data_IF_455744600651
#
_entry.id   IF_455744600651
#
_cell.length_a   1.000
_cell.length_b   1.000
_cell.length_c   1.000
_cell.angle_alpha   90.00
_cell.angle_beta   90.00
_cell.angle_gamma   90.00
#
_symmetry.space_group_name_H-M   'P 1'
#
loop_
_entity.id
_entity.type
_entity.pdbx_description
1 polymer ?
#
# COMPACT_ATOMS: atom_id res chain seq x y z
N UNK A 1 -8.78 -3.83 2.70
CA UNK A 1 -7.63 -3.42 2.73
C UNK A 1 -8.48 -2.13 1.88
N UNK A 2 -7.64 -0.77 1.58
CA UNK A 2 -7.78 0.19 0.74
C UNK A 2 -6.36 1.10 0.45
N UNK A 3 -6.31 1.83 -0.57
CA UNK A 3 -5.33 2.58 -0.61
C UNK A 3 -5.68 3.96 -1.45
N UNK A 4 -5.00 5.07 -1.39
CA UNK A 4 -6.06 6.48 -2.18
C UNK A 4 -4.40 7.21 -3.09
N UNK A 5 -5.29 7.36 -3.80
CA UNK A 5 -4.11 8.83 -4.36
C UNK A 5 -4.83 9.65 -4.43
N UNK A 6 -4.20 11.16 -3.13
CA UNK A 6 -4.44 12.21 -2.91
C UNK A 6 -5.03 13.18 -4.00
N UNK A 7 -4.01 13.25 -4.71
CA UNK A 7 -3.91 14.21 -6.25
C UNK A 7 -4.91 13.95 -7.74
N UNK A 8 -5.81 12.69 -7.02
CA UNK A 8 -6.86 12.33 -8.15
C UNK A 8 -7.90 12.40 -7.34
N UNK A 9 -7.85 12.28 -5.48
CA UNK A 9 -9.15 12.20 -5.20
C UNK A 9 -9.86 10.73 -5.34
N UNK A 10 -8.42 9.84 -5.27
CA UNK A 10 -8.99 8.26 -6.26
C UNK A 10 -8.69 7.47 -5.32
N UNK A 11 -9.86 6.51 -4.42
CA UNK A 11 -9.55 5.73 -3.51
C UNK A 11 -9.88 3.86 -3.86
N UNK A 12 -8.87 3.15 -3.93
CA UNK A 12 -8.89 1.23 -4.01
C UNK A 12 -9.22 0.74 -2.75
N UNK A 13 -10.88 -0.19 -3.14
CA UNK A 13 -10.37 -0.54 -1.64
C UNK A 13 -10.75 -2.53 -2.09
N UNK A 14 -10.60 -3.59 -1.65
CA UNK A 14 -10.97 -4.71 -1.32
C UNK A 14 -11.30 -5.07 -0.21
N UNK A 15 -13.03 -5.53 -0.26
CA UNK A 15 -12.92 -6.77 1.15
C UNK A 15 -12.02 -7.71 1.31
N UNK A 16 -11.69 -7.23 2.54
CA UNK A 16 -11.11 -8.89 2.96
C UNK A 16 -12.04 -9.34 4.38
N UNK A 17 -11.86 -11.04 4.03
CA UNK A 17 -12.77 -11.84 4.59
C UNK A 17 -12.33 -11.79 5.68
N UNK A 18 -12.55 -11.29 7.05
CA UNK A 18 -12.54 -11.11 8.97
C UNK A 18 -11.79 -12.87 9.32
N UNK A 19 -11.87 -13.61 8.76
CA UNK A 19 -11.91 -15.15 9.23
C UNK A 19 -10.21 -15.58 9.09
N UNK A 20 -9.45 -14.60 8.64
CA UNK A 20 -7.75 -14.14 8.80
C UNK A 20 -7.65 -13.85 10.41
N UNK A 21 -7.70 -15.09 10.99
CA UNK A 21 -7.24 -15.32 12.22
C UNK A 21 -6.08 -14.96 12.57
N UNK A 22 -4.98 -14.41 12.68
CA UNK A 22 -3.41 -14.21 13.21
C UNK A 22 -2.56 -12.76 12.37
N UNK A 23 -2.21 -12.38 13.55
CA UNK A 23 -1.11 -11.20 13.12
C UNK A 23 -0.18 -11.43 11.79
N UNK A 24 -0.31 -11.83 11.39
CA UNK A 24 0.82 -12.76 10.39
C UNK A 24 -0.02 -11.73 8.82
N UNK A 25 -1.71 -12.43 9.09
CA UNK A 25 -2.45 -11.70 7.80
C UNK A 25 -2.66 -10.52 7.92
N UNK A 26 -2.38 -9.42 9.08
CA UNK A 26 -2.58 -8.31 8.87
C UNK A 26 -1.18 -7.65 8.17
N UNK A 27 -0.06 -7.49 8.62
CA UNK A 27 1.35 -7.91 8.05
C UNK A 27 1.37 -8.00 6.23
N UNK A 28 0.95 -9.34 6.35
CA UNK A 28 0.61 -9.70 4.36
C UNK A 28 -0.45 -9.20 4.03
N UNK A 29 -1.32 -8.42 4.21
CA UNK A 29 -2.33 -7.44 4.11
C UNK A 29 -1.73 -6.24 3.36
N UNK A 30 -1.55 -5.54 4.79
CA UNK A 30 -0.48 -4.20 4.68
C UNK A 30 0.28 -4.59 3.12
N UNK A 31 1.38 -5.24 3.06
CA UNK A 31 2.47 -5.71 2.38
C UNK A 31 1.73 -5.54 0.75
N UNK A 32 0.64 -6.32 0.88
CA UNK A 32 -0.14 -6.84 -0.37
C UNK A 32 -0.86 -5.12 -0.94
N UNK A 33 -1.36 -4.61 -0.28
CA UNK A 33 -1.96 -3.49 -0.20
C UNK A 33 -0.85 -2.22 -0.79
N UNK A 34 0.34 -2.03 -0.55
CA UNK A 34 1.25 -0.98 -0.94
C UNK A 34 1.75 -2.11 -2.15
N UNK A 35 2.39 -3.04 -2.54
CA UNK A 35 2.22 -3.70 -3.98
C UNK A 35 1.56 -3.26 -4.63
N UNK A 36 0.04 -3.20 -4.55
CA UNK A 36 -1.11 -3.25 -5.14
C UNK A 36 -1.30 -1.85 -5.79
N UNK A 37 -0.79 -1.09 -4.71
CA UNK A 37 -0.40 0.35 -4.95
C UNK A 37 0.48 1.09 -6.19
N UNK A 38 1.74 0.07 -5.82
CA UNK A 38 2.94 0.09 -7.15
C UNK A 38 2.25 -0.80 -8.58
N UNK A 39 1.67 -1.34 -8.20
CA UNK A 39 1.09 -2.06 -9.93
C UNK A 39 -0.31 -1.18 -10.45
N UNK A 40 -0.98 -0.45 -9.77
CA UNK A 40 -1.96 0.59 -10.22
C UNK A 40 -1.06 1.87 -10.47
N UNK A 41 0.14 2.45 -9.96
CA UNK A 41 0.41 3.48 -10.00
C UNK A 41 0.77 4.01 -11.26
N UNK A 42 1.02 3.42 -12.26
CA UNK A 42 1.53 3.67 -13.54
C UNK A 42 0.13 3.86 -14.80
N UNK A 43 -1.24 3.08 -14.08
CA UNK A 43 -2.63 3.43 -14.79
C UNK A 43 -2.83 4.69 -14.56
N UNK A 44 -2.33 5.48 -13.47
CA UNK A 44 -3.05 6.69 -13.23
C UNK A 44 -1.88 7.76 -13.45
N UNK A 45 -0.43 7.60 -12.91
CA UNK A 45 0.47 8.56 -12.63
C UNK A 45 0.97 8.39 -14.12
N UNK A 46 1.58 9.88 -14.56
CA UNK A 46 2.74 9.53 -15.50
C UNK A 46 3.79 10.33 -15.44
N UNK A 47 4.28 10.43 -13.63
CA UNK A 47 5.26 10.83 -13.11
C UNK A 47 6.05 9.24 -12.85
N UNK A 48 7.35 9.53 -13.68
CA UNK A 48 8.76 8.01 -12.76
C UNK A 48 8.65 8.17 -11.50
N UNK A 49 8.50 8.21 -10.62
CA UNK A 49 8.29 8.74 -8.75
C UNK A 49 7.40 8.86 -8.53
N UNK A 50 7.28 8.10 -7.05
CA UNK A 50 6.10 8.17 -6.19
C UNK A 50 6.47 7.71 -4.93
N UNK A 51 5.96 8.18 -3.88
CA UNK A 51 5.99 8.09 -2.69
C UNK A 51 4.69 7.20 -2.06
N UNK A 52 5.17 6.44 -1.54
CA UNK A 52 3.79 5.65 -0.95
C UNK A 52 3.74 6.07 0.94
N UNK A 53 2.66 6.32 1.33
CA UNK A 53 2.68 6.50 2.98
C UNK A 53 2.02 5.57 3.61
N UNK A 54 2.13 4.97 4.68
CA UNK A 54 1.66 4.08 5.68
C UNK A 54 2.16 4.14 6.69
N UNK A 55 1.59 3.20 7.78
CA UNK A 55 1.48 3.45 9.38
C UNK A 55 2.24 2.52 9.75
N UNK A 56 2.38 1.45 8.96
CA UNK A 56 2.93 0.08 9.38
C UNK A 56 4.82 0.60 8.83
N UNK A 57 5.89 0.49 10.18
CA UNK A 57 7.10 0.51 10.25
C UNK A 57 7.43 -1.02 9.44
N UNK A 58 6.94 -2.06 9.75
CA UNK A 58 7.15 -3.41 9.48
C UNK A 58 7.51 -3.32 7.64
N UNK A 59 6.57 -2.50 7.07
CA UNK A 59 6.45 -2.85 5.33
C UNK A 59 6.97 -1.82 5.09
N UNK A 60 7.33 -0.37 5.82
CA UNK A 60 8.43 0.57 5.59
C UNK A 60 9.72 0.13 5.17
N UNK A 61 10.34 -0.96 6.62
CA UNK A 61 11.37 -1.29 6.65
C UNK A 61 11.99 -2.76 5.09
N UNK A 62 10.82 -3.26 5.34
CA UNK A 62 10.53 -4.20 3.72
C UNK A 62 10.82 -3.80 2.45
N UNK A 63 10.25 -2.65 2.09
CA UNK A 63 10.10 -2.02 0.78
C UNK A 63 11.47 -1.40 0.54
N UNK A 64 11.68 -0.82 1.19
CA UNK A 64 12.98 -0.13 1.57
C UNK A 64 14.50 -0.38 1.46
N UNK A 65 14.32 -1.79 2.17
CA UNK A 65 15.43 -2.59 2.62
C UNK A 65 15.74 -3.71 1.79
N UNK A 66 14.48 -4.21 0.68
CA UNK A 66 14.81 -5.11 -0.25
C UNK A 66 14.45 -6.66 0.27
N UNK A 67 14.31 -6.80 1.49
CA UNK A 67 14.64 -7.70 2.68
C UNK A 67 13.45 -8.43 3.40
N UNK A 68 13.34 -9.61 3.11
CA UNK A 68 11.93 -10.39 4.03
C UNK A 68 12.08 -11.82 4.38
N UNK A 69 11.18 -12.02 4.74
CA UNK A 69 11.48 -13.73 5.22
C UNK A 69 10.47 -14.43 3.96
N UNK A 70 10.78 -15.55 3.30
CA UNK A 70 10.63 -15.99 1.82
C UNK A 70 9.29 -16.42 1.78
N UNK A 71 8.59 -15.95 3.04
CA UNK A 71 6.82 -16.29 2.63
C UNK A 71 6.45 -14.61 1.94
N UNK A 72 7.34 -13.75 2.25
CA UNK A 72 6.96 -12.45 1.78
C UNK A 72 7.24 -12.01 0.29
N UNK A 73 8.47 -12.72 -0.07
CA UNK A 73 9.23 -12.32 -1.31
C UNK A 73 8.66 -12.62 -2.40
N UNK A 74 7.57 -13.62 -2.82
CA UNK A 74 6.92 -13.30 -4.07
C UNK A 74 5.93 -11.79 -4.11
N UNK A 75 5.58 -10.86 -3.24
CA UNK A 75 5.14 -9.66 -3.48
C UNK A 75 6.21 -8.42 -2.98
N UNK A 76 7.05 -8.89 -2.94
CA UNK A 76 8.17 -8.12 -2.83
C UNK A 76 9.18 -7.74 -4.24
N UNK A 77 9.09 -9.35 -5.12
CA UNK A 77 9.79 -9.32 -6.18
C UNK A 77 8.41 -8.88 -7.34
N UNK A 78 7.37 -9.12 -6.44
CA UNK A 78 6.30 -8.66 -7.56
C UNK A 78 6.52 -6.85 -7.64
N UNK A 79 6.37 -6.48 -6.63
CA UNK A 79 6.42 -4.70 -6.79
C UNK A 79 7.59 -4.35 -7.56
N UNK A 80 9.14 -4.91 -7.54
CA UNK A 80 10.30 -4.49 -7.60
C UNK A 80 10.09 -4.48 -9.22
N UNK A 81 9.42 -5.85 -9.84
CA UNK A 81 9.24 -6.19 -11.28
C UNK A 81 8.21 -5.30 -11.92
N UNK A 82 7.81 -4.48 -11.12
CA UNK A 82 7.21 -3.56 -11.57
C UNK A 82 7.65 -2.35 -11.86
N UNK A 83 8.63 -2.00 -11.43
CA UNK A 83 9.24 -0.44 -10.87
C UNK A 83 10.46 -0.58 -11.90
N UNK A 84 10.93 -2.18 -12.26
CA UNK A 84 11.89 -2.37 -13.26
C UNK A 84 11.52 -1.69 -14.63
N UNK A 85 9.84 -2.89 -14.87
CA UNK A 85 9.30 -2.77 -16.23
C UNK A 85 8.99 -1.29 -16.05
N UNK A 86 8.85 -0.39 -15.47
CA UNK A 86 8.17 1.11 -15.55
C UNK A 86 8.91 2.03 -15.41
N UNK A 87 10.10 1.73 -15.34
CA UNK A 87 11.51 2.34 -14.70
C UNK A 87 11.05 3.61 -14.02
N UNK A 88 10.59 3.10 -12.77
CA UNK A 88 9.56 4.20 -12.08
C UNK A 88 10.77 3.99 -10.28
N UNK A 89 10.16 5.06 -9.89
CA UNK A 89 11.73 5.10 -8.35
C UNK A 89 9.95 5.21 -7.34
N UNK A 90 9.80 4.35 -6.53
CA UNK A 90 8.92 4.29 -5.31
C UNK A 90 9.63 4.49 -3.81
N UNK A 91 9.27 5.11 -3.37
CA UNK A 91 9.94 5.33 -1.61
C UNK A 91 8.57 5.18 -0.93
N UNK A 92 8.57 3.84 0.25
CA UNK A 92 8.18 3.72 1.04
C UNK A 92 8.24 4.47 2.63
N UNK A 93 7.21 5.95 2.98
CA UNK A 93 7.63 6.12 3.79
C UNK A 93 6.49 6.33 5.26
N UNK A 94 7.01 5.95 6.13
CA UNK A 94 6.24 5.79 7.40
C UNK A 94 5.55 7.43 7.83
N UNK A 95 4.28 7.04 7.91
CA UNK A 95 3.12 8.28 8.28
C UNK A 95 2.76 7.68 9.97
N UNK A 96 2.51 8.07 10.84
CA UNK A 96 1.19 8.71 12.11
C UNK A 96 0.21 7.89 11.94
N UNK A 97 -0.46 7.15 11.97
CA UNK A 97 -1.76 6.62 11.80
C UNK A 97 -3.21 7.55 11.97
N UNK A 98 -2.72 8.80 12.87
CA UNK A 98 -3.95 10.02 12.92
C UNK A 98 -3.71 10.97 11.51
N UNK A 99 -2.63 10.55 10.60
CA UNK A 99 -2.63 10.85 9.20
C UNK A 99 -2.55 10.43 8.36
N UNK A 100 -3.09 9.02 8.60
CA UNK A 100 -3.13 8.03 7.71
C UNK A 100 -4.85 7.80 7.78
N UNK A 101 -5.71 8.69 8.16
CA UNK A 101 -7.16 8.51 8.33
C UNK A 101 -7.93 8.41 6.95
N UNK A 102 -7.71 8.63 5.46
CA UNK A 102 -8.30 8.08 4.36
C UNK A 102 -8.48 6.77 4.22
N UNK A 103 -7.21 6.49 4.27
CA UNK A 103 -6.84 4.64 4.22
C UNK A 103 -7.15 4.02 5.02
N UNK A 104 -7.34 4.64 6.12
CA UNK A 104 -7.81 3.61 7.16
C UNK A 104 -9.66 3.27 7.19
N UNK A 105 -10.09 4.60 7.04
CA UNK A 105 -11.62 4.67 6.49
C UNK A 105 -11.70 3.90 5.52
N UNK A 106 -10.81 3.96 4.30
CA UNK A 106 -10.98 2.97 3.14
C UNK A 106 -11.17 1.72 3.66
N UNK A 107 -10.09 1.21 4.08
CA UNK A 107 -9.83 -0.23 4.49
C UNK A 107 -11.03 -1.02 5.59
N UNK A 108 -11.81 0.20 6.17
CA UNK A 108 -13.02 -0.22 7.08
C UNK A 108 -14.14 -0.01 6.28
N UNK A 109 -14.14 -0.03 4.98
CA UNK A 109 -15.34 0.14 3.82
C UNK A 109 -15.95 1.70 4.73
N UNK A 110 -16.03 2.71 5.26
CA UNK A 110 -16.00 3.73 6.10
C UNK A 110 -16.03 5.24 5.22
N UNK A 111 -16.51 4.70 3.74
CA UNK A 111 -16.78 5.42 2.56
C UNK A 111 -17.25 7.20 2.85
N UNK A 112 -17.84 7.26 4.01
CA UNK A 112 -18.07 8.61 4.13
C UNK A 112 -17.19 9.23 4.97
N UNK A 113 -16.60 8.92 5.42
CA UNK A 113 -15.25 9.55 6.49
C UNK A 113 -14.06 9.95 5.43
N UNK A 114 -14.36 8.79 4.37
CA UNK A 114 -13.02 9.00 3.27
C UNK A 114 -13.39 10.01 2.23
N UNK A 115 -14.22 10.89 2.16
CA UNK A 115 -14.42 11.52 1.55
C UNK A 115 -14.36 13.18 2.28
N UNK A 116 -14.52 13.11 3.62
CA UNK A 116 -14.30 14.47 4.30
C UNK A 116 -12.58 15.15 4.16
N UNK A 117 -12.05 14.53 3.72
CA UNK A 117 -10.47 15.02 3.58
C UNK A 117 -10.36 15.09 2.04
#
# INVERSE_FOLDING_TARGET
LGFWYPELSLGFVTPVNFNIHHCTGIYFLEALCIASAIHKFKSYLSTSTAVIFTDSEDTVDMFNSFHTTPFYNPILTSAVDETIVHSCDIHVLHVEGIKNKVADALSCGQFHCACQF
#
